data_IF_140168958197
#
_entry.id   IF_140168958197
#
_cell.length_a   1.000
_cell.length_b   1.000
_cell.length_c   1.000
_cell.angle_alpha   90.00
_cell.angle_beta   90.00
_cell.angle_gamma   90.00
#
_symmetry.space_group_name_H-M   'P 1'
#
loop_
_entity.id
_entity.type
_entity.pdbx_description
1 polymer ?
#
# COMPACT_ATOMS: atom_id res chain seq x y z
N UNK A 1 -3.26 14.97 -15.48
CA UNK A 1 -3.58 14.06 -14.12
C UNK A 1 -4.47 12.86 -14.38
N UNK A 2 -4.34 11.28 -14.14
CA UNK A 2 -5.81 10.96 -14.42
C UNK A 2 -6.87 11.37 -13.65
N UNK A 3 -7.88 11.82 -14.96
CA UNK A 3 -9.13 11.99 -13.95
C UNK A 3 -10.06 10.69 -13.78
N UNK A 4 -10.65 10.62 -12.80
CA UNK A 4 -11.50 9.26 -12.82
C UNK A 4 -13.26 9.54 -12.32
N UNK A 5 -14.14 9.65 -13.40
CA UNK A 5 -15.93 10.12 -13.35
C UNK A 5 -16.46 9.01 -12.90
N UNK A 6 -17.52 9.80 -12.01
CA UNK A 6 -18.64 8.73 -11.28
C UNK A 6 -19.78 8.97 -11.42
N UNK A 7 -20.66 8.02 -11.63
CA UNK A 7 -21.57 8.78 -12.04
C UNK A 7 -22.80 8.28 -10.57
N UNK A 8 -23.33 8.90 -9.81
CA UNK A 8 -24.78 8.06 -8.50
C UNK A 8 -25.57 7.54 -9.55
N UNK A 9 -25.71 6.30 -8.85
CA UNK A 9 -27.22 5.52 -9.05
C UNK A 9 -27.30 4.92 -7.86
N UNK A 10 -28.45 5.47 -7.33
CA UNK A 10 -28.88 5.33 -5.88
C UNK A 10 -28.44 5.50 -4.53
N UNK A 11 -27.73 4.73 -4.50
CA UNK A 11 -26.53 4.59 -3.23
C UNK A 11 -25.08 4.52 -3.34
N UNK A 12 -25.05 4.07 -5.12
CA UNK A 12 -23.51 3.74 -5.63
C UNK A 12 -22.80 4.73 -6.74
N UNK A 13 -21.68 4.78 -6.59
CA UNK A 13 -20.53 5.14 -7.33
C UNK A 13 -19.92 4.23 -8.66
N UNK A 14 -20.83 4.38 -10.02
CA UNK A 14 -20.74 3.80 -11.08
C UNK A 14 -19.67 4.67 -11.96
N UNK A 15 -18.47 4.38 -12.38
CA UNK A 15 -17.91 4.75 -13.71
C UNK A 15 -18.74 5.34 -14.65
N UNK A 16 -18.60 6.00 -15.61
CA UNK A 16 -19.52 6.48 -16.07
C UNK A 16 -18.01 7.86 -17.09
N UNK A 17 -18.77 8.62 -18.30
CA UNK A 17 -18.20 9.12 -19.26
C UNK A 17 -18.95 11.11 -18.68
N UNK A 18 -19.84 10.87 -17.85
CA UNK A 18 -20.51 11.79 -17.10
C UNK A 18 -22.00 11.75 -17.46
N UNK A 19 -22.92 13.00 -17.20
CA UNK A 19 -23.93 12.65 -16.51
C UNK A 19 -24.66 13.90 -16.57
N UNK A 20 -26.11 13.69 -15.88
CA UNK A 20 -26.77 14.66 -15.30
C UNK A 20 -25.91 15.27 -14.05
N UNK A 21 -25.30 14.06 -13.20
CA UNK A 21 -25.27 14.36 -11.86
C UNK A 21 -23.67 13.08 -11.84
N UNK A 22 -22.94 14.00 -11.67
CA UNK A 22 -21.47 12.90 -11.74
C UNK A 22 -20.50 13.45 -10.59
N UNK A 23 -19.37 13.22 -9.94
CA UNK A 23 -18.31 13.15 -9.37
C UNK A 23 -16.54 13.07 -10.17
N UNK A 24 -15.93 13.84 -10.26
CA UNK A 24 -15.03 14.01 -10.45
C UNK A 24 -13.64 13.91 -9.85
N UNK A 25 -12.98 12.78 -9.90
CA UNK A 25 -11.63 12.35 -8.73
C UNK A 25 -10.74 12.87 -10.02
N UNK A 26 -10.16 14.16 -8.78
CA UNK A 26 -8.24 14.39 -9.49
C UNK A 26 -7.32 13.83 -8.02
N UNK A 27 -5.80 13.03 -8.74
CA UNK A 27 -4.98 12.74 -7.88
C UNK A 27 -4.10 14.07 -7.91
N UNK A 28 -3.61 15.06 -6.97
CA UNK A 28 -2.80 15.85 -7.44
C UNK A 28 -1.08 15.03 -7.21
N UNK A 29 -0.01 15.57 -7.71
CA UNK A 29 1.03 15.05 -7.98
C UNK A 29 1.62 14.62 -6.30
N UNK A 30 0.97 15.20 -5.27
CA UNK A 30 1.65 14.86 -3.50
C UNK A 30 0.43 14.00 -3.40
N UNK A 31 -0.49 12.80 -4.19
CA UNK A 31 -1.44 11.95 -3.68
C UNK A 31 -2.68 12.94 -2.82
N UNK A 32 -3.03 14.03 -3.14
CA UNK A 32 -4.06 14.69 -2.61
C UNK A 32 -5.83 14.08 -3.17
N UNK A 33 -6.65 14.01 -2.96
CA UNK A 33 -7.59 13.50 -4.00
C UNK A 33 -8.71 14.99 -3.76
N UNK A 34 -8.76 15.67 -4.66
CA UNK A 34 -9.41 16.40 -5.57
C UNK A 34 -10.76 15.81 -5.81
N UNK A 35 -11.79 16.03 -4.84
CA UNK A 35 -13.05 16.06 -5.26
C UNK A 35 -14.09 17.18 -5.73
N UNK A 36 -14.51 16.56 -7.21
CA UNK A 36 -15.46 17.91 -7.60
C UNK A 36 -16.70 17.02 -7.58
N UNK A 37 -17.83 18.15 -7.55
CA UNK A 37 -19.42 17.41 -7.84
C UNK A 37 -19.65 18.20 -8.65
N UNK A 38 -20.31 17.62 -10.30
CA UNK A 38 -20.73 18.46 -11.07
C UNK A 38 -22.38 18.01 -11.51
N UNK A 39 -22.69 19.15 -11.83
CA UNK A 39 -23.97 18.83 -12.07
C UNK A 39 -24.38 19.53 -13.70
N UNK A 40 -24.81 18.90 -14.75
CA UNK A 40 -24.69 19.67 -16.29
C UNK A 40 -23.77 20.19 -16.58
N UNK A 41 -22.71 19.59 -16.19
CA UNK A 41 -21.22 20.02 -17.13
C UNK A 41 -20.42 21.16 -16.00
N UNK A 42 -21.43 21.41 -14.94
CA UNK A 42 -21.04 23.07 -13.94
C UNK A 42 -20.18 21.85 -12.60
N UNK A 43 -18.98 21.69 -12.58
CA UNK A 43 -18.12 21.60 -11.44
C UNK A 43 -18.04 22.32 -10.59
N UNK A 44 -18.53 22.36 -9.56
CA UNK A 44 -17.49 22.64 -7.95
C UNK A 44 -17.09 21.99 -6.96
N UNK A 45 -15.73 22.03 -6.18
CA UNK A 45 -14.66 21.37 -5.37
C UNK A 45 -15.27 21.22 -4.46
N UNK A 46 -15.80 19.61 -3.84
CA UNK A 46 -16.02 19.50 -2.30
C UNK A 46 -14.93 19.52 -1.65
N UNK A 47 -14.89 20.22 -0.69
CA UNK A 47 -13.85 20.25 0.65
C UNK A 47 -13.69 19.37 1.63
N UNK A 48 -14.64 18.58 1.89
CA UNK A 48 -14.57 17.65 2.37
C UNK A 48 -15.21 16.14 2.01
N UNK A 49 -13.97 16.01 0.95
CA UNK A 49 -13.57 14.92 -0.09
C UNK A 49 -14.78 13.20 1.00
N UNK A 50 -13.85 13.31 1.86
CA UNK A 50 -14.33 12.06 2.38
C UNK A 50 -15.45 11.66 3.01
N UNK A 51 -16.22 12.58 3.54
CA UNK A 51 -17.58 13.03 4.11
C UNK A 51 -18.75 12.73 3.09
N UNK A 52 -18.86 13.49 1.91
CA UNK A 52 -19.40 13.18 0.87
C UNK A 52 -19.09 12.29 0.46
N UNK A 53 -18.08 11.34 -0.16
CA UNK A 53 -17.86 9.85 -0.45
C UNK A 53 -18.27 8.89 0.65
N UNK A 54 -18.19 9.07 1.65
CA UNK A 54 -19.10 8.37 2.67
C UNK A 54 -20.32 8.22 2.63
N UNK A 55 -21.09 8.76 1.50
CA UNK A 55 -22.91 8.83 1.78
C UNK A 55 -22.87 7.04 0.48
N UNK A 56 -21.85 7.04 -0.36
CA UNK A 56 -22.12 6.11 -1.28
C UNK A 56 -20.87 4.75 -1.48
N UNK A 57 -21.71 3.98 -1.94
CA UNK A 57 -20.60 2.77 -2.20
C UNK A 57 -20.15 2.71 -3.79
N UNK A 58 -19.28 1.83 -3.51
CA UNK A 58 -18.53 2.36 -5.26
C UNK A 58 -19.89 0.73 -6.22
N UNK A 59 -20.01 0.39 -7.24
CA UNK A 59 -20.45 -0.32 -8.03
C UNK A 59 -19.09 -2.01 -7.43
N UNK A 60 -17.98 -1.39 -7.76
CA UNK A 60 -17.25 -3.17 -7.81
C UNK A 60 -16.47 -2.67 -6.33
N UNK A 61 -17.52 -2.61 -4.95
CA UNK A 61 -16.86 -2.35 -3.87
C UNK A 61 -16.14 -4.02 -3.67
N UNK A 62 -15.62 -4.15 -2.75
CA UNK A 62 -14.56 -5.35 -2.14
C UNK A 62 -14.98 -5.81 -1.03
N UNK A 63 -15.44 -7.04 -0.65
CA UNK A 63 -15.86 -7.43 0.55
C UNK A 63 -14.45 -7.68 1.33
N UNK A 64 -13.40 -7.46 1.28
CA UNK A 64 -12.11 -7.56 1.92
C UNK A 64 -11.40 -6.44 2.13
N UNK A 65 -11.81 -4.83 2.03
CA UNK A 65 -11.49 -4.05 2.11
C UNK A 65 -10.65 -3.77 4.35
N UNK A 66 -11.38 -4.28 5.03
CA UNK A 66 -11.43 -4.40 6.77
C UNK A 66 -10.25 -4.84 6.95
N UNK A 67 -10.08 -6.06 6.15
CA UNK A 67 -8.89 -7.24 6.34
C UNK A 67 -7.57 -6.71 5.70
N UNK A 68 -7.66 -5.94 4.71
CA UNK A 68 -6.39 -5.04 4.17
C UNK A 68 -6.09 -3.73 4.90
N UNK A 69 -7.53 -3.41 5.48
CA UNK A 69 -6.28 -2.47 6.54
C UNK A 69 -5.83 -2.81 8.11
N UNK A 70 -6.52 -3.82 8.30
CA UNK A 70 -5.87 -4.45 9.85
C UNK A 70 -4.92 -5.12 9.24
N UNK A 71 -3.87 -5.58 8.41
CA UNK A 71 -3.29 -5.51 8.05
C UNK A 71 -1.91 -4.39 7.61
N UNK A 72 -2.44 -3.40 7.24
CA UNK A 72 -2.00 -2.13 6.85
C UNK A 72 -1.48 -1.41 8.04
N UNK A 73 -2.35 -1.31 8.98
CA UNK A 73 -2.13 -1.03 10.97
C UNK A 73 -1.52 -1.29 11.14
N UNK A 74 -0.70 -3.18 11.41
CA UNK A 74 -0.47 -4.04 11.74
C UNK A 74 1.16 -3.71 11.19
N UNK A 75 1.44 -3.21 10.05
CA UNK A 75 2.71 -2.90 9.37
C UNK A 75 3.16 -2.10 9.51
N UNK A 76 2.41 -0.89 9.42
CA UNK A 76 2.55 0.17 10.10
C UNK A 76 3.65 0.45 10.96
N UNK A 77 2.74 -0.26 12.37
CA UNK A 77 2.96 -0.27 13.74
C UNK A 77 4.40 -0.94 13.72
N UNK A 78 4.60 -2.13 12.54
CA UNK A 78 5.87 -2.32 12.68
C UNK A 78 6.98 -1.20 12.18
N UNK A 79 6.88 -0.78 10.87
CA UNK A 79 8.03 0.62 10.46
C UNK A 79 8.08 1.41 11.70
N UNK A 80 7.06 1.80 12.07
CA UNK A 80 7.51 2.91 12.95
C UNK A 80 8.08 2.62 14.16
N UNK A 81 7.93 1.52 14.92
CA UNK A 81 8.95 0.68 15.93
C UNK A 81 10.28 0.38 15.50
N UNK A 82 10.64 0.08 14.49
CA UNK A 82 12.11 0.53 13.69
C UNK A 82 12.76 1.18 13.16
N UNK A 83 12.09 2.37 13.24
CA UNK A 83 12.07 3.72 12.05
C UNK A 83 12.45 3.42 10.52
N UNK A 84 11.53 2.55 9.75
CA UNK A 84 11.67 2.08 8.50
C UNK A 84 10.86 2.61 7.92
N UNK A 85 11.35 2.72 6.58
CA UNK A 85 11.00 3.43 5.64
C UNK A 85 10.86 2.72 3.91
N UNK A 86 9.71 2.15 3.63
CA UNK A 86 9.75 1.50 2.57
C UNK A 86 9.57 2.22 1.40
N UNK A 87 10.38 1.65 -0.05
CA UNK A 87 10.60 1.70 -0.79
C UNK A 87 10.02 0.65 -2.08
N UNK A 88 9.75 1.43 -2.75
CA UNK A 88 8.70 0.33 -3.95
C UNK A 88 9.40 0.56 -5.44
N UNK A 89 9.82 -0.59 -6.08
CA UNK A 89 10.32 0.00 -7.69
C UNK A 89 8.85 -0.57 -8.55
N UNK A 90 8.36 0.60 -9.41
CA UNK A 90 7.31 -0.15 -9.89
C UNK A 90 5.71 0.38 -9.70
N UNK A 91 4.86 -0.60 -9.40
CA UNK A 91 3.63 0.00 -9.13
C UNK A 91 3.47 0.21 -7.64
N UNK A 92 3.39 1.89 -7.62
CA UNK A 92 3.22 2.02 -6.07
C UNK A 92 2.10 2.13 -5.24
N UNK A 93 1.12 1.23 -5.83
CA UNK A 93 -0.09 1.06 -5.31
C UNK A 93 0.08 0.33 -3.62
N UNK A 94 0.83 -0.12 -3.63
CA UNK A 94 1.54 -0.70 -2.15
C UNK A 94 1.83 0.43 -1.02
N UNK A 95 2.26 1.63 -1.84
CA UNK A 95 3.13 2.52 -1.26
C UNK A 95 1.90 3.37 -0.55
N UNK A 96 0.65 3.69 -1.77
CA UNK A 96 -0.37 4.45 -1.56
C UNK A 96 -1.29 3.46 -0.42
N UNK A 97 -1.15 2.22 -0.30
CA UNK A 97 -2.31 1.27 0.51
C UNK A 97 -1.70 1.58 1.93
N UNK A 98 -0.51 1.59 2.52
CA UNK A 98 0.65 1.91 3.50
C UNK A 98 0.18 2.93 4.01
N UNK A 99 0.83 4.27 3.40
CA UNK A 99 0.96 5.91 3.65
C UNK A 99 -0.57 6.08 3.20
N UNK A 100 -1.47 6.08 2.63
CA UNK A 100 -3.21 7.06 2.44
C UNK A 100 -3.65 6.20 2.15
N UNK A 101 -4.30 4.69 3.04
CA UNK A 101 -5.49 4.20 2.92
C UNK A 101 -6.41 4.37 3.10
N UNK A 102 -7.21 5.34 3.10
CA UNK A 102 -8.18 6.39 2.53
C UNK A 102 -8.36 6.44 1.26
N UNK A 103 -6.81 7.34 0.28
CA UNK A 103 -7.01 7.44 -0.86
C UNK A 103 -7.32 6.05 -1.72
N UNK A 104 -6.16 5.53 -1.27
CA UNK A 104 -6.04 4.26 -2.22
C UNK A 104 -7.24 3.39 -2.01
N UNK A 105 -8.34 3.54 -0.96
CA UNK A 105 -10.23 2.91 -0.94
C UNK A 105 -10.51 3.84 -2.33
N UNK A 106 -10.55 5.32 -2.05
CA UNK A 106 -11.41 6.11 -3.50
C UNK A 106 -11.00 6.27 -4.96
N UNK A 107 -9.44 5.59 -5.05
CA UNK A 107 -8.61 5.58 -6.04
C UNK A 107 -9.22 4.31 -7.01
N UNK A 108 -8.84 3.17 -6.30
CA UNK A 108 -8.91 1.93 -6.69
C UNK A 108 -10.13 1.31 -6.68
N UNK A 109 -11.37 1.29 -5.74
CA UNK A 109 -11.78 0.63 -5.49
C UNK A 109 -14.11 0.82 -6.50
N UNK A 110 -13.55 2.37 -6.82
CA UNK A 110 -14.51 2.30 -7.87
C UNK A 110 -14.01 2.15 -9.42
N UNK A 111 -12.81 1.55 -9.62
CA UNK A 111 -12.40 1.12 -11.38
C UNK A 111 -12.80 -0.34 -11.38
N UNK A 112 -12.69 -0.18 -12.92
CA UNK A 112 -13.22 -1.91 -13.04
C UNK A 112 -12.21 -2.94 -13.10
N UNK A 113 -10.71 -2.20 -12.82
CA UNK A 113 -9.32 -2.81 -12.72
C UNK A 113 -9.29 -3.12 -11.35
N UNK A 114 -9.70 -2.33 -10.35
CA UNK A 114 -10.00 -2.58 -9.10
C UNK A 114 -9.67 -3.82 -8.57
N UNK A 115 -10.31 -4.77 -9.13
CA UNK A 115 -9.98 -6.66 -8.26
C UNK A 115 -8.32 -6.54 -8.77
N UNK A 116 -8.23 -6.14 -9.59
CA UNK A 116 -6.45 -7.04 -9.90
C UNK A 116 -5.76 -6.25 -9.08
N UNK A 117 -5.91 -4.78 -9.01
CA UNK A 117 -4.98 -3.96 -7.93
C UNK A 117 -4.84 -4.41 -6.58
N UNK A 118 -6.09 -4.81 -5.98
CA UNK A 118 -6.54 -4.70 -4.89
C UNK A 118 -5.93 -6.29 -4.65
N UNK A 119 -5.69 -7.10 -5.54
CA UNK A 119 -4.83 -8.43 -5.57
C UNK A 119 -3.90 -8.15 -5.44
N UNK A 120 -3.25 -7.19 -6.38
CA UNK A 120 -2.19 -7.22 -5.69
C UNK A 120 -1.15 -7.05 -4.76
N UNK A 121 -2.28 -5.63 -4.37
CA UNK A 121 -1.52 -5.12 -3.12
C UNK A 121 -1.66 -6.16 -1.82
N UNK A 122 -2.81 -6.87 -1.92
CA UNK A 122 -3.36 -8.09 -1.05
C UNK A 122 -1.90 -8.98 -0.78
N UNK A 123 -1.35 -9.49 -1.79
CA UNK A 123 -0.08 -10.11 -2.24
C UNK A 123 0.90 -9.51 -1.37
N UNK A 124 1.14 -8.63 -1.60
CA UNK A 124 2.17 -7.58 -0.70
C UNK A 124 2.06 -7.51 0.55
N UNK A 125 1.36 -7.41 1.12
CA UNK A 125 0.65 -7.14 2.14
C UNK A 125 0.88 -8.32 3.18
N UNK A 126 0.40 -9.83 2.61
CA UNK A 126 0.47 -10.85 3.06
C UNK A 126 2.12 -11.29 3.45
N UNK A 127 2.95 -10.76 2.42
CA UNK A 127 3.99 -11.01 2.32
C UNK A 127 5.11 -10.42 3.20
N UNK A 128 4.88 -8.87 3.47
CA UNK A 128 5.01 -8.07 4.75
C UNK A 128 4.82 -8.31 6.26
N UNK A 129 3.49 -8.97 6.20
CA UNK A 129 3.19 -9.70 7.44
C UNK A 129 4.14 -11.14 7.72
N UNK A 130 4.00 -11.28 6.57
CA UNK A 130 4.93 -12.53 6.69
C UNK A 130 6.73 -12.46 7.48
N UNK A 131 6.68 -11.12 6.39
CA UNK A 131 7.95 -10.79 6.78
C UNK A 131 8.64 -9.96 8.03
N UNK A 132 7.39 -9.23 8.78
CA UNK A 132 7.19 -9.08 9.76
C UNK A 132 6.79 -10.28 10.88
N UNK A 133 6.54 -11.47 10.39
CA UNK A 133 6.66 -12.31 11.68
C UNK A 133 7.41 -13.01 11.67
N UNK A 134 8.68 -13.53 10.33
CA UNK A 134 9.93 -14.09 10.45
C UNK A 134 10.82 -12.97 11.20
N UNK A 135 11.23 -12.00 10.97
CA UNK A 135 11.93 -10.85 11.72
C UNK A 135 11.70 -10.80 13.56
N UNK A 136 10.42 -11.06 13.74
CA UNK A 136 9.87 -10.70 15.30
C UNK A 136 10.40 -12.40 16.26
N UNK A 137 10.36 -12.91 15.07
CA UNK A 137 10.72 -14.32 15.46
C UNK A 137 12.56 -14.56 15.60
N UNK A 138 13.09 -14.03 14.82
CA UNK A 138 14.35 -13.62 14.44
C UNK A 138 15.02 -13.27 16.17
N UNK A 139 14.15 -12.11 16.12
CA UNK A 139 14.47 -10.59 17.02
C UNK A 139 15.30 -9.93 16.70
N UNK A 140 14.83 -8.48 16.14
CA UNK A 140 15.82 -7.24 16.00
C UNK A 140 16.42 -6.80 17.03
N UNK A 141 17.79 -6.79 17.54
CA UNK A 141 18.25 -5.50 17.97
C UNK A 141 18.84 -4.28 17.84
N UNK A 142 18.77 -3.99 16.46
CA UNK A 142 19.33 -2.89 15.88
C UNK A 142 19.62 -3.62 14.25
N UNK A 143 18.51 -2.65 13.46
CA UNK A 143 18.73 -2.32 11.73
C UNK A 143 20.14 -1.82 11.38
N UNK A 144 20.51 -2.30 10.76
CA UNK A 144 22.01 -2.33 10.27
C UNK A 144 22.09 -1.64 8.50
N UNK A 145 20.76 -1.41 7.98
CA UNK A 145 20.30 -0.83 6.82
C UNK A 145 21.17 0.29 6.15
N UNK A 146 21.91 -0.04 5.18
CA UNK A 146 23.05 0.95 4.81
C UNK A 146 22.28 1.68 3.95
N UNK A 147 21.60 2.67 3.69
CA UNK A 147 21.38 3.93 2.37
C UNK A 147 20.76 4.96 2.99
N UNK A 148 21.23 6.03 2.54
CA UNK A 148 20.76 7.65 2.38
C UNK A 148 19.53 7.86 2.22
N UNK A 149 18.63 7.10 3.64
CA UNK A 149 17.26 8.51 3.79
C UNK A 149 17.99 9.52 4.14
N UNK A 150 17.97 10.74 3.28
CA UNK A 150 17.79 12.21 3.61
C UNK A 150 17.08 12.37 5.09
N UNK A 151 16.57 11.35 5.82
CA UNK A 151 15.64 11.52 6.72
C UNK A 151 15.95 10.46 8.11
N UNK A 152 17.02 10.11 7.64
CA UNK A 152 17.36 8.89 9.01
C UNK A 152 17.12 7.71 9.12
N UNK A 153 15.96 7.29 8.45
CA UNK A 153 15.23 6.34 8.75
C UNK A 153 15.99 4.90 7.56
N UNK A 154 15.64 3.85 8.13
CA UNK A 154 16.26 2.56 7.78
C UNK A 154 15.94 2.21 6.17
N UNK A 155 16.25 2.27 4.95
CA UNK A 155 15.37 2.02 4.35
C UNK A 155 15.13 0.30 3.58
N UNK A 156 14.04 -0.27 3.55
CA UNK A 156 13.34 -1.36 2.71
C UNK A 156 13.09 -1.56 1.84
N UNK A 157 13.78 -1.92 0.86
CA UNK A 157 12.90 -2.40 -0.65
C UNK A 157 12.36 -3.14 -0.89
N UNK A 158 11.34 -2.90 -1.65
CA UNK A 158 10.16 -3.96 -2.06
C UNK A 158 10.39 -3.98 -3.79
N UNK A 159 10.29 -5.53 -4.36
CA UNK A 159 10.58 -5.61 -5.56
C UNK A 159 11.77 -5.12 -6.42
N UNK A 160 12.95 -5.34 -5.18
CA UNK A 160 14.21 -5.22 -5.84
C UNK A 160 15.10 -6.86 -5.72
N UNK A 161 16.01 -7.37 -6.65
CA UNK A 161 16.38 -8.35 -6.19
C UNK A 161 18.10 -8.18 -5.50
N UNK A 162 18.74 -7.06 -6.23
CA UNK A 162 19.60 -6.72 -5.28
C UNK A 162 19.51 -5.86 -4.33
N UNK A 163 18.40 -5.34 -3.97
CA UNK A 163 19.04 -4.57 -2.54
C UNK A 163 18.12 -5.68 -1.17
N UNK A 164 19.23 -5.82 0.21
CA UNK A 164 18.70 -6.30 1.06
C UNK A 164 18.76 -5.47 2.44
N UNK A 165 17.86 -5.37 3.13
CA UNK A 165 17.46 -5.20 4.31
C UNK A 165 18.73 -5.78 5.46
N UNK A 166 19.19 -4.99 6.23
CA UNK A 166 20.31 -5.88 7.00
C UNK A 166 20.20 -5.49 8.68
N UNK A 167 20.04 -6.10 9.45
CA UNK A 167 20.09 -6.11 10.79
C UNK A 167 20.38 -7.09 11.98
N UNK A 168 20.88 -6.80 13.45
CA UNK A 168 22.11 -7.43 13.88
C UNK A 168 20.58 -8.38 14.93
N UNK A 169 20.67 -9.55 14.76
CA UNK A 169 19.64 -10.50 15.71
C UNK A 169 19.48 -10.12 17.04
N UNK A 170 19.03 -10.77 18.03
CA UNK A 170 18.99 -11.23 19.29
C UNK A 170 20.02 -12.14 19.68
N UNK A 171 20.46 -13.23 18.77
CA UNK A 171 21.85 -13.65 18.44
C UNK A 171 23.16 -12.95 18.30
N UNK A 172 22.99 -11.63 18.18
CA UNK A 172 24.01 -10.76 18.03
C UNK A 172 25.08 -11.08 16.52
N UNK A 173 24.68 -11.35 15.79
CA UNK A 173 25.08 -12.05 14.18
C UNK A 173 24.20 -11.09 12.96
N UNK A 174 24.86 -10.75 12.49
CA UNK A 174 23.95 -9.91 11.05
C UNK A 174 23.22 -10.81 10.27
N UNK A 175 21.97 -10.40 10.47
CA UNK A 175 20.99 -11.31 8.96
C UNK A 175 20.83 -9.90 7.68
N UNK A 176 20.60 -10.48 6.64
CA UNK A 176 20.56 -10.08 5.56
C UNK A 176 18.95 -10.61 5.19
N UNK A 177 17.91 -9.78 4.92
CA UNK A 177 16.97 -10.24 4.42
C UNK A 177 16.39 -9.50 2.78
N UNK A 178 15.46 -10.19 1.83
CA UNK A 178 14.76 -9.86 0.98
C UNK A 178 13.12 -10.29 1.32
N UNK A 179 12.16 -9.53 0.38
CA UNK A 179 11.03 -9.78 0.15
C UNK A 179 10.84 -10.00 -1.31
N UNK A 180 10.51 -11.05 -1.85
CA UNK A 180 10.11 -11.32 -3.49
C UNK A 180 11.84 -11.67 -4.02
N UNK A 181 12.63 -12.49 -3.43
CA UNK A 181 13.55 -12.73 -3.65
C UNK A 181 14.13 -14.58 -3.99
N UNK A 182 14.82 -14.01 -5.51
CA UNK A 182 15.10 -15.65 -6.10
C UNK A 182 13.59 -16.98 -6.26
N UNK A 183 12.84 -16.40 -5.92
CA UNK A 183 11.53 -16.93 -6.16
C UNK A 183 10.83 -17.56 -4.52
N UNK A 184 11.23 -16.81 -3.75
CA UNK A 184 10.99 -16.65 -2.11
C UNK A 184 10.15 -15.76 -2.12
N UNK A 185 9.03 -15.52 -1.07
CA UNK A 185 8.45 -14.57 -0.53
C UNK A 185 9.34 -13.59 0.53
N UNK A 186 10.17 -14.78 1.63
CA UNK A 186 10.87 -13.89 1.93
C UNK A 186 12.28 -14.77 2.07
N UNK A 187 12.80 -14.09 1.88
CA UNK A 187 14.67 -14.57 1.58
C UNK A 187 15.59 -14.34 2.85
N UNK A 188 16.25 -15.04 3.42
CA UNK A 188 17.06 -14.89 4.63
C UNK A 188 18.28 -15.36 4.50
N UNK A 189 19.34 -14.66 4.88
CA UNK A 189 20.96 -14.88 4.82
C UNK A 189 21.56 -14.99 5.93
N UNK A 190 21.51 -15.88 6.98
CA UNK A 190 22.74 -15.81 8.30
C UNK A 190 23.58 -16.61 8.63
N UNK A 191 23.96 -16.81 9.34
CA UNK A 191 25.56 -17.73 9.68
C UNK A 191 25.63 -18.62 8.61
N UNK A 192 26.17 -18.41 7.49
CA UNK A 192 26.71 -18.49 6.02
C UNK A 192 25.46 -20.13 5.76
N UNK A 193 23.84 -19.80 5.77
CA UNK A 193 22.54 -20.32 5.21
C UNK A 193 22.30 -19.45 5.16
N UNK A 194 21.49 -19.83 3.80
CA UNK A 194 20.35 -19.61 2.88
C UNK A 194 18.89 -19.97 3.58
N UNK A 195 18.35 -19.07 3.65
CA UNK A 195 16.41 -19.71 4.20
C UNK A 195 15.92 -18.81 3.27
N UNK A 196 14.72 -20.32 2.47
CA UNK A 196 13.55 -19.91 1.77
C UNK A 196 12.38 -20.24 2.38
N UNK A 197 11.50 -18.64 2.25
CA UNK A 197 10.49 -18.53 3.11
C UNK A 197 9.11 -18.59 1.81
N UNK A 198 8.17 -19.20 1.63
CA UNK A 198 6.65 -18.73 1.04
C UNK A 198 5.76 -18.45 1.81
N UNK A 199 4.95 -17.89 1.62
CA UNK A 199 3.61 -17.52 2.09
C UNK A 199 2.38 -19.05 1.27
N UNK A 200 2.01 -19.73 2.15
CA UNK A 200 1.60 -20.60 1.59
C UNK A 200 0.13 -20.82 1.45
#
# INVERSE_FOLDING_TARGET
MPKYIYCVNKDKLIPCDGGEFYYVFEFTRNNELLLSKCQNGHCEQVYEAISELGKYRFAYEIDNFDEIRDKIDDIISFLIKYNLKIYFIGDNSVLEALYAPSLFNYKYFGLKEAKDKVNFVKSWLNKLVLAKRVLDEIGIMEFKSHMDTLDGRYAMWLNTEDESASFISREGDLVKFWISYNGCDIFIQRKGKSICIKSG
#
